data_IF_605564555186
#
_entry.id   IF_605564555186
#
_cell.length_a   1.000
_cell.length_b   1.000
_cell.length_c   1.000
_cell.angle_alpha   90.00
_cell.angle_beta   90.00
_cell.angle_gamma   90.00
#
_symmetry.space_group_name_H-M   'P 1'
#
loop_
_entity.id
_entity.type
_entity.pdbx_description
1 polymer ?
#
# COMPACT_ATOMS: atom_id res chain seq x y z
N UNK A 1 55.11 -25.59 35.45
CA UNK A 1 54.73 -24.52 33.54
C UNK A 1 54.41 -25.60 32.66
N UNK A 2 52.75 -25.79 32.80
CA UNK A 2 52.04 -26.24 31.52
C UNK A 2 50.81 -25.96 31.35
N UNK A 3 50.62 -25.40 30.62
CA UNK A 3 50.03 -23.86 30.03
C UNK A 3 48.38 -24.71 29.46
N UNK A 4 47.04 -24.35 30.34
CA UNK A 4 45.70 -24.76 30.05
C UNK A 4 45.61 -24.05 28.57
N UNK A 5 45.54 -25.27 27.55
CA UNK A 5 45.59 -24.85 26.39
C UNK A 5 43.71 -24.02 26.28
N UNK A 6 43.70 -23.10 25.59
CA UNK A 6 42.64 -22.37 24.87
C UNK A 6 40.87 -22.88 24.74
N UNK A 7 40.85 -21.52 25.59
CA UNK A 7 39.67 -20.90 24.36
C UNK A 7 38.88 -21.30 23.60
N UNK A 8 37.87 -21.43 23.87
CA UNK A 8 36.88 -20.78 22.64
C UNK A 8 36.29 -20.94 21.51
N UNK A 9 35.90 -22.27 21.16
CA UNK A 9 34.95 -22.54 19.71
C UNK A 9 33.47 -23.22 20.34
N UNK A 10 32.51 -23.05 20.98
CA UNK A 10 31.11 -23.17 21.13
C UNK A 10 30.80 -22.58 19.95
N UNK A 11 30.01 -22.65 18.94
CA UNK A 11 29.18 -22.17 18.16
C UNK A 11 28.76 -21.29 18.67
N UNK A 12 28.92 -19.68 18.82
CA UNK A 12 27.86 -18.89 19.24
C UNK A 12 26.51 -19.62 17.80
N UNK A 13 25.48 -19.80 18.59
CA UNK A 13 24.32 -19.99 17.21
C UNK A 13 24.05 -18.75 16.47
N UNK A 14 24.58 -19.59 15.49
CA UNK A 14 23.20 -18.24 14.04
C UNK A 14 22.38 -18.49 14.53
N UNK A 15 22.15 -16.45 14.83
CA UNK A 15 20.90 -15.86 14.58
C UNK A 15 20.81 -14.90 14.61
N UNK A 16 21.03 -14.74 13.43
CA UNK A 16 20.87 -13.28 12.61
C UNK A 16 19.45 -13.10 11.35
N UNK A 17 18.38 -13.42 12.15
CA UNK A 17 17.50 -12.48 11.17
C UNK A 17 17.23 -12.66 9.58
N UNK A 18 16.10 -13.70 9.32
CA UNK A 18 15.62 -13.43 7.67
C UNK A 18 14.80 -12.46 7.80
N UNK A 19 15.19 -10.94 7.82
CA UNK A 19 14.49 -9.78 7.71
C UNK A 19 13.36 -10.84 5.79
N UNK A 20 12.69 -11.15 6.31
CA UNK A 20 11.79 -11.37 5.50
C UNK A 20 10.76 -9.70 5.05
N UNK A 21 10.99 -9.41 4.10
CA UNK A 21 10.41 -8.51 3.08
C UNK A 21 8.77 -8.69 2.75
N UNK A 22 8.15 -8.97 4.00
CA UNK A 22 6.97 -8.92 3.78
C UNK A 22 6.56 -7.66 2.72
N UNK A 23 6.84 -7.65 1.43
CA UNK A 23 5.74 -7.15 0.62
C UNK A 23 4.36 -7.57 0.25
N UNK A 24 3.67 -6.77 1.70
CA UNK A 24 2.50 -6.98 1.94
C UNK A 24 1.86 -6.38 0.54
N UNK A 25 2.00 -6.81 -0.68
CA UNK A 25 1.07 -6.60 -1.84
C UNK A 25 -0.23 -7.11 -1.41
N UNK A 26 -0.97 -6.77 -0.73
CA UNK A 26 -2.22 -6.98 -0.48
C UNK A 26 -3.01 -7.20 -1.89
N UNK A 27 -3.05 -8.67 -2.21
CA UNK A 27 -3.49 -8.81 -3.44
C UNK A 27 -4.81 -8.44 -3.03
N UNK A 28 -5.47 -7.49 -3.68
CA UNK A 28 -6.70 -6.77 -4.26
C UNK A 28 -6.81 -7.90 -5.33
N UNK A 29 -7.78 -9.02 -5.13
CA UNK A 29 -8.39 -10.18 -5.89
C UNK A 29 -9.30 -9.42 -6.33
N UNK A 30 -9.04 -8.51 -8.11
CA UNK A 30 -9.41 -8.32 -9.15
C UNK A 30 -10.56 -9.13 -9.57
N UNK A 31 -11.36 -9.26 -8.42
CA UNK A 31 -13.26 -10.44 -8.37
C UNK A 31 -13.95 -9.87 -8.30
N UNK A 32 -14.24 -9.44 -9.83
CA UNK A 32 -15.87 -9.41 -10.25
C UNK A 32 -17.40 -8.20 -9.28
N UNK A 33 -17.61 -7.79 -10.28
CA UNK A 33 -18.69 -7.36 -10.42
C UNK A 33 -20.00 -6.75 -9.23
N UNK A 34 -19.48 -5.11 -8.86
CA UNK A 34 -20.21 -4.34 -9.01
C UNK A 34 -19.23 -2.84 -8.87
N UNK A 35 -19.34 -1.72 -9.82
CA UNK A 35 -18.41 -0.97 -9.99
C UNK A 35 -18.32 -0.20 -8.85
N UNK A 36 -17.88 -0.22 -7.45
CA UNK A 36 -17.32 0.31 -7.00
C UNK A 36 -15.81 0.38 -6.53
N UNK A 37 -15.55 1.31 -7.87
CA UNK A 37 -13.95 1.39 -7.90
C UNK A 37 -13.64 1.95 -6.01
N UNK A 38 -12.57 0.79 -5.45
CA UNK A 38 -12.13 1.61 -4.65
C UNK A 38 -11.50 3.16 -4.40
N UNK A 39 -11.73 3.94 -4.00
CA UNK A 39 -11.34 5.39 -4.13
C UNK A 39 -10.23 5.57 -2.95
N UNK A 40 -9.04 6.83 -3.78
CA UNK A 40 -8.35 7.63 -2.81
C UNK A 40 -8.54 8.92 -2.99
N UNK A 41 -8.18 9.47 -2.03
CA UNK A 41 -7.95 11.16 -1.60
C UNK A 41 -6.41 11.45 -1.46
N UNK A 42 -6.10 12.62 -1.46
CA UNK A 42 -5.11 12.69 -0.90
C UNK A 42 -5.55 14.03 0.79
N UNK A 43 -5.37 13.00 1.95
CA UNK A 43 -6.18 13.81 3.22
C UNK A 43 -5.01 15.03 3.43
N UNK A 44 -4.81 15.51 4.55
CA UNK A 44 -4.60 16.79 4.92
C UNK A 44 -2.83 16.14 5.53
N UNK A 45 -2.50 15.18 5.38
CA UNK A 45 -1.18 14.76 6.18
C UNK A 45 -0.30 14.02 4.66
N UNK A 46 -0.91 14.46 3.29
CA UNK A 46 -0.62 14.18 2.28
C UNK A 46 -0.47 12.94 1.74
N UNK A 47 -1.26 12.20 2.57
CA UNK A 47 -1.41 10.55 2.27
C UNK A 47 -2.26 10.38 1.22
N UNK A 48 -2.51 8.80 1.04
CA UNK A 48 -3.44 8.38 -0.03
C UNK A 48 -4.54 7.92 0.88
N UNK A 49 -5.60 8.60 1.40
CA UNK A 49 -6.88 7.64 2.00
C UNK A 49 -8.06 6.84 1.02
N UNK A 50 -8.02 5.63 1.62
CA UNK A 50 -9.21 5.22 1.19
C UNK A 50 -10.48 5.85 1.34
N UNK A 51 -11.23 5.80 0.68
CA UNK A 51 -12.75 6.35 0.81
C UNK A 51 -13.41 5.42 0.34
N UNK A 52 -15.10 5.42 0.20
CA UNK A 52 -15.76 5.25 -0.44
C UNK A 52 -16.83 5.59 -1.30
N UNK A 53 -16.39 6.15 -2.54
CA UNK A 53 -17.00 6.86 -3.66
C UNK A 53 -17.30 6.25 -4.55
N UNK A 54 -18.57 6.92 -5.41
CA UNK A 54 -19.22 6.26 -6.28
C UNK A 54 -18.68 6.86 -7.51
N UNK A 55 -17.49 6.57 -8.02
CA UNK A 55 -17.10 7.23 -9.21
C UNK A 55 -16.44 5.93 -10.25
N UNK A 56 -16.21 6.77 -11.42
CA UNK A 56 -15.97 5.54 -12.55
C UNK A 56 -14.47 6.30 -13.06
N UNK A 57 -14.45 5.35 -14.06
CA UNK A 57 -12.75 6.11 -14.83
C UNK A 57 -13.47 6.27 -16.40
N UNK A 58 -14.78 6.90 -16.27
CA UNK A 58 -15.34 7.06 -17.49
C UNK A 58 -16.05 8.34 -17.78
N UNK A 59 -15.67 9.39 -18.20
CA UNK A 59 -16.76 10.96 -18.41
C UNK A 59 -15.37 11.56 -18.47
N UNK A 60 -16.28 13.57 -18.23
CA UNK A 60 -15.08 14.19 -18.85
C UNK A 60 -15.17 15.67 -17.35
N UNK A 61 -15.81 14.99 -16.40
CA UNK A 61 -15.72 15.49 -15.05
C UNK A 61 -15.14 14.93 -13.68
N UNK A 62 -14.37 15.71 -13.21
CA UNK A 62 -13.67 14.52 -11.94
C UNK A 62 -14.20 14.46 -10.51
N UNK A 63 -14.28 13.36 -10.36
CA UNK A 63 -15.02 13.13 -9.31
C UNK A 63 -14.42 14.21 -8.05
N UNK A 64 -15.32 14.57 -7.04
CA UNK A 64 -14.57 15.10 -5.36
C UNK A 64 -15.60 14.78 -4.40
N UNK A 65 -14.73 14.46 -3.55
CA UNK A 65 -15.52 14.26 -2.13
C UNK A 65 -15.44 15.35 -1.38
N UNK A 66 -16.45 16.29 -1.44
CA UNK A 66 -15.80 17.92 -0.74
C UNK A 66 -15.27 18.71 -1.85
N UNK A 67 -13.68 19.14 -1.44
CA UNK A 67 -12.98 19.72 -2.17
C UNK A 67 -11.41 19.14 -2.70
N UNK A 68 -11.21 17.75 -2.59
CA UNK A 68 -10.64 16.64 -2.85
C UNK A 68 -10.87 16.01 -4.13
N UNK A 69 -9.95 15.79 -4.60
CA UNK A 69 -10.26 14.93 -6.16
C UNK A 69 -10.32 13.24 -6.23
N UNK A 70 -10.58 12.65 -6.26
CA UNK A 70 -10.68 11.22 -6.22
C UNK A 70 -9.68 10.25 -7.31
N UNK A 71 -8.92 9.24 -6.89
CA UNK A 71 -8.05 8.59 -7.58
C UNK A 71 -8.41 7.16 -7.67
N UNK A 72 -8.32 6.27 -8.11
CA UNK A 72 -8.10 5.14 -8.41
C UNK A 72 -6.97 4.38 -7.91
N UNK A 73 -5.54 4.60 -8.46
CA UNK A 73 -4.84 4.11 -7.67
C UNK A 73 -3.83 4.55 -6.07
N UNK A 74 -3.50 3.90 -5.61
CA UNK A 74 -2.50 3.94 -4.92
C UNK A 74 -0.99 3.60 -4.69
N UNK A 75 -0.47 4.35 -4.99
CA UNK A 75 1.32 4.15 -4.39
C UNK A 75 2.20 4.44 -3.55
N UNK A 76 1.90 3.65 -2.44
CA UNK A 76 2.91 4.42 -1.32
C UNK A 76 1.87 6.08 -0.85
N UNK A 77 2.45 7.02 -0.44
CA UNK A 77 1.94 8.13 -0.45
C UNK A 77 1.21 8.61 -1.79
N UNK A 78 1.00 8.32 -2.97
CA UNK A 78 1.31 9.18 -4.11
C UNK A 78 -0.07 8.44 -4.38
N UNK A 79 -1.28 9.28 -4.83
CA UNK A 79 -2.84 8.84 -5.61
C UNK A 79 -2.35 8.93 -7.04
N UNK A 80 -3.24 8.17 -8.25
CA UNK A 80 -2.80 7.88 -9.27
C UNK A 80 -4.14 7.44 -10.11
N UNK A 81 -4.14 8.47 -11.25
CA UNK A 81 -5.49 7.93 -12.10
C UNK A 81 -6.91 8.78 -11.64
N UNK A 82 -6.92 10.31 -11.71
CA UNK A 82 -8.48 10.52 -11.33
C UNK A 82 -9.29 10.28 -12.19
N UNK A 83 -10.22 9.34 -10.89
CA UNK A 83 -11.74 9.32 -11.49
C UNK A 83 -12.58 10.25 -11.44
N UNK A 84 -13.64 10.19 -12.57
CA UNK A 84 -14.56 11.01 -12.97
C UNK A 84 -15.83 10.85 -12.26
N UNK A 85 -16.81 11.71 -12.30
CA UNK A 85 -18.32 11.27 -11.54
C UNK A 85 -18.84 10.41 -12.28
N UNK A 86 -19.69 9.69 -12.02
CA UNK A 86 -20.47 8.69 -12.84
C UNK A 86 -21.85 9.14 -13.34
N UNK A 87 -21.71 9.21 -14.58
CA UNK A 87 -22.64 9.82 -15.93
C UNK A 87 -23.52 8.69 -15.59
N UNK A 88 -24.68 8.89 -15.86
CA UNK A 88 -25.71 7.56 -15.99
C UNK A 88 -26.25 8.02 -18.02
#
# INVERSE_FOLDING_TARGET
MKTNFLKKTLPIGVGMMAVAFAFATEGKASNESTRYATAYIYNDLEECEQVDATCNNIGTVSCTIGSKEVFEFKNGTQCSQNLMHWQP
#
